data_IF_101008098002
#
_entry.id   IF_101008098002
#
_cell.length_a   1.000
_cell.length_b   1.000
_cell.length_c   1.000
_cell.angle_alpha   90.00
_cell.angle_beta   90.00
_cell.angle_gamma   90.00
#
_symmetry.space_group_name_H-M   'P 1'
#
loop_
_entity.id
_entity.type
_entity.pdbx_description
1 polymer ?
#
# COMPACT_ATOMS: atom_id res chain seq x y z
N UNK A 1 2.01 -3.96 26.92
CA UNK A 1 1.45 -4.78 27.86
C UNK A 1 -0.09 -5.04 26.99
N UNK A 2 0.05 -6.72 27.07
CA UNK A 2 -1.51 -6.73 25.96
C UNK A 2 -2.72 -7.09 27.62
N UNK A 3 -3.90 -6.33 27.02
CA UNK A 3 -5.16 -6.06 27.92
C UNK A 3 -5.92 -7.28 27.70
N UNK A 4 -6.29 -7.94 28.73
CA UNK A 4 -7.57 -9.08 29.05
C UNK A 4 -8.54 -8.67 28.44
N UNK A 5 -9.36 -8.99 28.01
CA UNK A 5 -10.84 -7.97 27.55
C UNK A 5 -11.78 -9.11 27.89
N UNK A 6 -13.12 -8.54 28.74
CA UNK A 6 -14.13 -9.98 29.34
C UNK A 6 -15.31 -9.37 27.87
N UNK A 7 -15.37 -10.48 27.46
CA UNK A 7 -16.30 -10.49 26.70
C UNK A 7 -18.40 -10.12 26.80
N UNK A 8 -18.23 -10.40 28.30
CA UNK A 8 -19.46 -10.28 28.84
C UNK A 8 -19.33 -8.74 29.41
N UNK A 9 -18.36 -7.78 29.56
CA UNK A 9 -18.76 -6.59 29.38
C UNK A 9 -18.56 -5.62 28.31
N UNK A 10 -20.11 -5.85 27.91
CA UNK A 10 -20.24 -5.10 26.87
C UNK A 10 -19.84 -3.43 26.49
N UNK A 11 -19.36 -2.76 27.55
CA UNK A 11 -19.09 -1.28 27.58
C UNK A 11 -17.91 -1.37 27.20
N UNK A 12 -17.21 -2.20 28.22
CA UNK A 12 -15.55 -2.47 27.54
C UNK A 12 -14.78 -2.75 26.18
N UNK A 13 -15.61 -4.08 26.06
CA UNK A 13 -16.02 -4.79 24.56
C UNK A 13 -16.13 -3.21 23.45
N UNK A 14 -17.03 -2.57 23.69
CA UNK A 14 -17.19 -1.78 22.87
C UNK A 14 -16.53 -0.48 22.83
N UNK A 15 -16.10 0.04 23.62
CA UNK A 15 -15.19 1.64 23.56
C UNK A 15 -13.75 0.37 23.11
N UNK A 16 -13.32 -0.47 22.97
CA UNK A 16 -12.07 -1.40 22.57
C UNK A 16 -12.38 -0.80 20.93
N UNK A 17 -13.83 -1.56 20.61
CA UNK A 17 -13.82 -1.57 19.30
C UNK A 17 -14.15 -0.21 18.49
N UNK A 18 -14.84 0.50 19.45
CA UNK A 18 -14.66 2.44 18.76
C UNK A 18 -12.99 3.12 18.73
N UNK A 19 -12.26 2.32 19.72
CA UNK A 19 -10.45 2.89 19.61
C UNK A 19 -10.40 2.53 18.25
N UNK A 20 -10.65 1.35 17.56
CA UNK A 20 -9.79 1.06 16.44
C UNK A 20 -10.36 2.19 15.38
N UNK A 21 -11.73 2.78 15.34
CA UNK A 21 -11.88 3.36 14.29
C UNK A 21 -10.74 5.15 14.47
N UNK A 22 -9.94 5.13 13.43
CA UNK A 22 -9.11 6.43 13.45
C UNK A 22 -10.26 7.05 11.90
N UNK A 23 -10.40 8.45 13.10
CA UNK A 23 -10.78 9.68 12.07
C UNK A 23 -9.81 9.89 11.06
N UNK A 24 -10.01 10.23 9.79
CA UNK A 24 -8.86 10.73 8.99
C UNK A 24 -9.27 11.92 8.82
N UNK A 25 -7.47 12.66 9.03
CA UNK A 25 -7.39 14.04 9.46
C UNK A 25 -7.80 15.20 7.83
N UNK A 26 -8.50 16.01 8.10
CA UNK A 26 -8.97 17.06 7.13
C UNK A 26 -8.08 17.32 6.08
N UNK A 27 -6.70 17.66 6.63
CA UNK A 27 -5.88 18.20 5.79
C UNK A 27 -5.29 16.95 4.79
N UNK A 28 -5.22 15.59 5.48
CA UNK A 28 -4.52 14.37 4.42
C UNK A 28 -6.17 14.44 3.53
N UNK A 29 -7.30 14.47 3.44
CA UNK A 29 -8.14 14.40 2.33
C UNK A 29 -8.54 15.70 1.44
N UNK A 30 -8.18 16.87 1.91
CA UNK A 30 -7.79 18.01 0.84
C UNK A 30 -6.10 17.29 -0.03
N UNK A 31 -5.49 17.34 0.70
CA UNK A 31 -4.09 16.71 0.45
C UNK A 31 -4.58 15.43 -1.11
N UNK A 32 -5.32 14.87 -0.95
CA UNK A 32 -5.58 13.27 -1.51
C UNK A 32 -6.61 14.36 -2.82
N UNK A 33 -7.51 14.91 -2.41
CA UNK A 33 -8.09 15.25 -3.53
C UNK A 33 -7.47 16.53 -4.38
N UNK A 34 -6.37 16.91 -3.84
CA UNK A 34 -5.58 17.72 -4.48
C UNK A 34 -4.70 16.98 -5.64
N UNK A 35 -4.48 16.00 -5.41
CA UNK A 35 -3.76 15.20 -5.96
C UNK A 35 -4.56 14.20 -7.04
N UNK A 36 -5.38 13.20 -6.72
CA UNK A 36 -6.67 13.21 -7.64
C UNK A 36 -7.16 14.08 -8.82
N UNK A 37 -7.73 15.46 -8.18
CA UNK A 37 -7.65 16.58 -9.52
C UNK A 37 -6.67 17.44 -10.56
N UNK A 38 -5.32 16.59 -9.84
CA UNK A 38 -4.03 17.37 -10.57
C UNK A 38 -3.86 16.06 -11.42
N UNK A 39 -4.07 14.62 -10.64
CA UNK A 39 -4.07 13.38 -11.70
C UNK A 39 -4.83 13.57 -13.17
N UNK A 40 -6.25 13.78 -12.79
CA UNK A 40 -7.48 13.99 -13.41
C UNK A 40 -7.23 15.05 -14.75
N UNK A 41 -6.71 16.33 -14.39
CA UNK A 41 -6.18 17.23 -15.08
C UNK A 41 -5.11 17.08 -15.88
N UNK A 42 -3.85 16.65 -15.50
CA UNK A 42 -2.21 16.82 -15.96
C UNK A 42 -2.26 15.42 -16.16
N UNK A 43 -2.42 14.42 -15.81
CA UNK A 43 -2.54 12.56 -16.53
C UNK A 43 -1.13 12.54 -15.98
N UNK A 44 0.26 12.12 -17.03
CA UNK A 44 1.13 11.23 -16.60
C UNK A 44 2.35 12.65 -16.01
N UNK A 45 2.08 13.71 -16.36
CA UNK A 45 2.98 14.41 -15.88
C UNK A 45 2.76 14.74 -14.31
N UNK A 46 1.41 14.83 -13.86
CA UNK A 46 1.31 15.24 -12.24
C UNK A 46 2.00 13.72 -11.90
N UNK A 47 1.72 12.30 -12.52
CA UNK A 47 2.49 11.15 -11.64
C UNK A 47 3.76 11.47 -11.76
N UNK A 48 4.42 11.63 -12.68
CA UNK A 48 5.89 12.11 -12.70
C UNK A 48 6.49 13.15 -11.70
N UNK A 49 6.04 14.70 -11.53
CA UNK A 49 5.86 15.47 -10.52
C UNK A 49 5.94 14.81 -9.47
N UNK A 50 4.77 13.55 -8.66
CA UNK A 50 4.53 13.14 -7.38
C UNK A 50 5.99 11.97 -7.36
N UNK A 51 5.91 11.51 -8.38
CA UNK A 51 6.93 10.32 -8.00
C UNK A 51 8.44 11.25 -7.73
N UNK A 52 8.97 11.92 -8.62
CA UNK A 52 9.82 13.13 -7.87
C UNK A 52 9.77 13.44 -7.13
N UNK A 53 8.76 13.99 -6.34
CA UNK A 53 8.35 14.58 -4.89
C UNK A 53 8.52 13.61 -3.88
N UNK A 54 7.83 12.58 -4.40
CA UNK A 54 7.74 11.65 -2.97
C UNK A 54 8.43 10.47 -2.50
N UNK A 55 9.25 10.25 -3.87
CA UNK A 55 9.93 9.04 -4.40
C UNK A 55 11.68 9.57 -4.76
N UNK A 56 11.59 10.75 -4.87
CA UNK A 56 13.33 11.74 -5.11
C UNK A 56 13.57 10.91 -6.29
N UNK A 57 13.25 9.75 -7.60
CA UNK A 57 13.28 9.42 -8.74
C UNK A 57 12.49 10.05 -10.00
N UNK A 58 13.21 10.05 -11.08
CA UNK A 58 12.83 11.09 -12.27
C UNK A 58 12.49 9.27 -13.17
N UNK A 59 10.96 9.25 -13.90
CA UNK A 59 10.75 8.08 -14.32
C UNK A 59 10.27 8.44 -15.82
N UNK A 60 10.50 8.06 -16.64
CA UNK A 60 10.13 7.64 -18.40
C UNK A 60 9.04 7.11 -18.28
N UNK A 61 9.36 5.86 -18.22
CA UNK A 61 8.13 4.93 -18.26
C UNK A 61 7.46 4.47 -16.64
N UNK A 62 6.08 4.28 -16.84
CA UNK A 62 5.59 3.64 -15.78
C UNK A 62 5.36 2.10 -15.12
N UNK A 63 5.61 1.37 -17.17
CA UNK A 63 5.14 0.31 -17.14
C UNK A 63 6.66 -0.57 -17.38
N UNK A 64 6.92 -1.19 -15.91
CA UNK A 64 7.68 -2.17 -15.90
C UNK A 64 8.16 -3.12 -16.95
N UNK A 65 9.07 -3.62 -17.78
CA UNK A 65 9.22 -4.06 -18.69
C UNK A 65 9.41 -5.11 -18.38
N UNK A 66 8.84 -6.52 -19.47
CA UNK A 66 9.19 -7.95 -18.63
C UNK A 66 10.67 -7.94 -18.63
N UNK A 67 12.12 -7.45 -19.60
CA UNK A 67 13.16 -8.07 -19.16
C UNK A 67 13.75 -7.34 -17.97
N UNK A 68 12.95 -6.59 -17.43
CA UNK A 68 13.45 -6.18 -15.95
C UNK A 68 12.53 -7.13 -15.04
N UNK A 69 11.51 -7.57 -15.18
CA UNK A 69 10.76 -8.82 -14.27
C UNK A 69 11.43 -9.94 -14.62
N UNK A 70 12.16 -10.34 -15.53
CA UNK A 70 12.87 -11.48 -15.74
C UNK A 70 14.33 -11.34 -15.18
N UNK A 71 14.73 -10.49 -15.34
CA UNK A 71 16.24 -10.24 -14.19
C UNK A 71 15.94 -10.13 -12.85
N UNK A 72 14.64 -9.66 -12.62
CA UNK A 72 14.49 -9.51 -10.75
C UNK A 72 14.63 -11.29 -10.75
N UNK A 73 13.67 -12.06 -11.15
CA UNK A 73 12.95 -13.53 -10.79
C UNK A 73 14.62 -14.03 -11.01
N UNK A 74 15.30 -13.26 -11.61
CA UNK A 74 16.95 -14.72 -11.56
C UNK A 74 17.33 -14.21 -10.36
N UNK A 75 16.91 -13.11 -10.02
CA UNK A 75 18.34 -12.80 -8.30
C UNK A 75 17.39 -13.24 -7.00
N UNK A 76 16.46 -13.96 -7.75
CA UNK A 76 15.80 -14.21 -6.51
C UNK A 76 16.51 -15.46 -5.94
N UNK A 77 16.10 -15.98 -4.25
CA UNK A 77 16.86 -17.26 -4.02
C UNK A 77 15.91 -18.43 -4.31
N UNK A 78 16.77 -19.57 -4.46
CA UNK A 78 15.99 -20.55 -5.16
C UNK A 78 14.40 -21.03 -4.08
N UNK A 79 15.09 -20.90 -2.64
CA UNK A 79 14.19 -21.52 -1.45
C UNK A 79 12.90 -20.47 -1.32
N UNK A 80 13.44 -19.08 -1.44
CA UNK A 80 12.17 -18.38 -1.87
C UNK A 80 11.40 -18.62 -3.05
N UNK A 81 11.85 -18.32 -3.90
CA UNK A 81 10.55 -18.85 -5.14
C UNK A 81 10.06 -20.33 -4.86
N UNK A 82 10.56 -21.05 -4.36
CA UNK A 82 10.15 -22.41 -3.78
C UNK A 82 8.70 -22.17 -3.10
N UNK A 83 9.05 -21.17 -1.89
CA UNK A 83 7.90 -20.72 -0.91
C UNK A 83 6.90 -20.32 -1.39
N UNK A 84 7.50 -19.23 -2.87
CA UNK A 84 6.36 -18.33 -3.54
C UNK A 84 5.33 -19.47 -4.11
N UNK A 85 5.83 -20.20 -4.93
CA UNK A 85 5.12 -21.66 -5.48
C UNK A 85 3.96 -22.23 -4.58
N UNK A 86 4.77 -21.97 -3.48
CA UNK A 86 3.58 -23.12 -2.71
C UNK A 86 2.74 -22.63 -2.29
N UNK A 87 2.91 -20.95 -1.37
CA UNK A 87 1.85 -20.15 -1.54
C UNK A 87 0.74 -19.61 -2.44
N UNK A 88 1.45 -19.71 -3.78
CA UNK A 88 0.25 -19.34 -4.84
C UNK A 88 -0.74 -20.88 -5.01
N UNK A 89 0.14 -21.69 -5.08
CA UNK A 89 -1.17 -23.20 -4.74
C UNK A 89 -1.99 -23.53 -3.86
N UNK A 90 -1.35 -23.02 -2.62
CA UNK A 90 -2.47 -22.72 -1.51
C UNK A 90 -3.55 -21.73 -1.73
N UNK A 91 -3.57 -20.71 -2.34
CA UNK A 91 -4.25 -19.36 -2.71
C UNK A 91 -5.44 -19.93 -3.75
N UNK A 92 -4.81 -20.59 -4.58
CA UNK A 92 -5.54 -20.66 -6.10
C UNK A 92 -6.08 -22.27 -5.76
#
# INVERSE_FOLDING_TARGET
MLKRIDKNNKEQLQSYLQSRSQEIESDILIKVSEIINEVRMKKDEALKKYTYQFDKIKVDTFKVTEEEIDEAIKQCDPAFMDAMKQAKENIT
#
